data_IF_510550173950
#
_entry.id   IF_510550173950
#
_cell.length_a   1.000
_cell.length_b   1.000
_cell.length_c   1.000
_cell.angle_alpha   90.00
_cell.angle_beta   90.00
_cell.angle_gamma   90.00
#
_symmetry.space_group_name_H-M   'P 1'
#
loop_
_entity.id
_entity.type
_entity.pdbx_description
1 polymer ?
#
# COMPACT_ATOMS: atom_id res chain seq x y z
N UNK A 1 -17.84 12.44 32.70
CA UNK A 1 -16.76 13.19 32.02
C UNK A 1 -15.71 11.51 31.74
N UNK A 2 -14.97 11.33 31.94
CA UNK A 2 -14.38 9.96 32.00
C UNK A 2 -14.84 8.74 31.28
N UNK A 3 -16.41 8.40 31.89
CA UNK A 3 -17.08 7.00 31.44
C UNK A 3 -17.37 7.39 29.73
N UNK A 4 -17.94 9.29 29.75
CA UNK A 4 -17.78 9.16 27.98
C UNK A 4 -16.71 9.58 27.23
N UNK A 5 -15.57 9.87 27.62
CA UNK A 5 -13.95 9.68 27.05
C UNK A 5 -14.03 8.38 26.62
N UNK A 6 -13.52 7.19 27.70
CA UNK A 6 -13.78 5.67 27.24
C UNK A 6 -14.36 5.11 26.31
N UNK A 7 -15.85 5.59 26.47
CA UNK A 7 -16.40 5.29 25.34
C UNK A 7 -16.38 5.62 23.87
N UNK A 8 -15.87 7.09 23.97
CA UNK A 8 -15.65 7.37 22.57
C UNK A 8 -14.54 7.08 22.17
N UNK A 9 -13.39 6.60 23.06
CA UNK A 9 -12.41 6.13 22.52
C UNK A 9 -12.87 4.55 21.78
N UNK A 10 -13.41 3.85 22.73
CA UNK A 10 -13.86 2.47 22.35
C UNK A 10 -14.71 2.25 20.78
N UNK A 11 -15.06 3.16 20.82
CA UNK A 11 -15.75 3.67 19.43
C UNK A 11 -15.23 3.76 18.13
N UNK A 12 -13.79 4.86 18.53
CA UNK A 12 -12.83 4.65 17.64
C UNK A 12 -12.07 4.04 17.11
N UNK A 13 -11.67 3.10 18.59
CA UNK A 13 -11.31 1.49 17.57
C UNK A 13 -11.47 0.78 16.63
N UNK A 14 -12.79 0.50 16.44
CA UNK A 14 -13.42 -0.24 15.61
C UNK A 14 -13.55 0.64 13.98
N UNK A 15 -13.42 2.12 14.44
CA UNK A 15 -13.28 2.98 12.83
C UNK A 15 -12.63 2.97 12.95
N UNK A 16 -11.36 3.49 13.26
CA UNK A 16 -9.58 3.52 13.03
C UNK A 16 -9.33 1.90 12.31
N UNK A 17 -9.82 0.42 12.96
CA UNK A 17 -9.66 -0.63 12.24
C UNK A 17 -9.83 -0.88 11.27
N UNK A 18 -11.41 -0.28 10.43
CA UNK A 18 -12.16 -0.39 9.42
C UNK A 18 -11.34 0.69 8.16
N UNK A 19 -11.06 1.71 8.69
CA UNK A 19 -10.52 2.79 7.76
C UNK A 19 -8.52 1.90 7.57
N UNK A 20 -8.22 1.23 8.59
CA UNK A 20 -6.83 0.62 8.54
C UNK A 20 -6.76 -0.65 7.35
N UNK A 21 -8.01 -1.27 7.72
CA UNK A 21 -7.92 -2.47 6.50
C UNK A 21 -8.55 -1.90 5.46
N UNK A 22 -9.32 -1.00 5.24
CA UNK A 22 -9.89 -0.42 3.88
C UNK A 22 -8.28 -0.16 3.14
N UNK A 23 -7.40 1.18 3.84
CA UNK A 23 -6.57 2.02 3.24
C UNK A 23 -5.02 0.42 2.99
N UNK A 24 -5.22 -0.50 3.74
CA UNK A 24 -4.28 -1.78 3.40
C UNK A 24 -4.42 -2.54 2.53
N UNK A 25 -6.00 -2.90 2.27
CA UNK A 25 -6.63 -3.55 1.12
C UNK A 25 -6.38 -2.95 0.18
N UNK A 26 -6.84 -1.79 -0.28
CA UNK A 26 -6.37 -0.53 -1.01
C UNK A 26 -5.18 -0.76 -1.75
N UNK A 27 -3.92 -0.89 -0.61
CA UNK A 27 -2.73 -0.98 -0.86
C UNK A 27 -2.30 -2.61 -1.38
N UNK A 28 -2.72 -3.40 -0.85
CA UNK A 28 -2.44 -4.92 -1.16
C UNK A 28 -3.11 -4.87 -2.68
N UNK A 29 -4.48 -4.13 -3.22
CA UNK A 29 -4.69 -4.66 -4.46
C UNK A 29 -4.49 -3.52 -5.09
N UNK A 30 -3.85 -2.73 -4.49
CA UNK A 30 -3.19 -1.60 -5.78
C UNK A 30 -2.27 -2.34 -6.93
N UNK A 31 -2.50 -2.74 -7.89
CA UNK A 31 -1.36 -3.75 -8.13
C UNK A 31 0.13 -3.40 -8.33
N UNK A 32 0.38 -3.47 -7.35
CA UNK A 32 1.86 -3.04 -6.68
C UNK A 32 3.15 -3.08 -5.94
N UNK A 33 3.93 -4.33 -6.06
CA UNK A 33 5.53 -4.37 -6.34
C UNK A 33 5.77 -3.24 -6.56
N UNK A 34 7.01 -2.90 -5.99
CA UNK A 34 8.38 -1.90 -6.22
C UNK A 34 7.84 -1.00 -7.50
N UNK A 35 7.93 -1.88 -7.99
CA UNK A 35 7.79 -1.62 -10.04
C UNK A 35 6.44 -1.00 -10.49
N UNK A 36 5.31 -0.91 -9.76
CA UNK A 36 4.23 -0.88 -10.23
C UNK A 36 4.31 0.86 -10.76
N UNK A 37 4.89 1.51 -9.50
CA UNK A 37 4.61 3.09 -9.50
C UNK A 37 5.31 3.32 -11.27
N UNK A 38 6.63 2.56 -12.17
CA UNK A 38 6.96 2.70 -12.81
C UNK A 38 5.85 2.09 -14.35
N UNK A 39 4.91 0.94 -13.53
CA UNK A 39 4.13 0.88 -14.87
C UNK A 39 3.19 1.69 -15.15
N UNK A 40 2.61 2.92 -14.56
CA UNK A 40 1.90 3.89 -14.45
C UNK A 40 2.40 5.31 -15.46
N UNK A 41 3.33 4.96 -15.44
CA UNK A 41 4.16 6.03 -16.24
C UNK A 41 4.32 5.66 -17.67
N UNK A 42 3.43 6.39 -18.55
CA UNK A 42 3.43 5.67 -20.40
C UNK A 42 4.85 5.91 -21.27
N UNK A 43 5.30 6.68 -20.33
CA UNK A 43 7.19 6.45 -20.91
C UNK A 43 7.97 5.66 -21.06
N UNK A 44 7.27 4.31 -19.81
CA UNK A 44 8.22 3.57 -19.25
C UNK A 44 7.73 2.26 -20.10
N UNK A 45 8.88 1.70 -21.10
CA UNK A 45 8.46 0.34 -22.12
C UNK A 45 8.69 -0.87 -21.01
N UNK A 46 8.47 -1.52 -21.50
CA UNK A 46 8.65 -3.30 -20.97
C UNK A 46 9.81 -3.40 -20.73
N UNK A 47 10.59 -3.42 -22.03
CA UNK A 47 12.28 -3.81 -21.67
C UNK A 47 12.67 -2.72 -20.20
N UNK A 48 12.34 -1.56 -20.01
CA UNK A 48 12.80 -0.86 -19.24
C UNK A 48 12.68 -0.88 -17.94
N UNK A 49 11.48 -2.10 -17.92
CA UNK A 49 11.12 -2.80 -16.73
C UNK A 49 12.20 -3.57 -16.20
N UNK A 50 12.50 -4.84 -17.29
CA UNK A 50 13.41 -5.23 -17.17
C UNK A 50 14.79 -5.05 -16.80
N UNK A 51 15.39 -4.00 -17.10
CA UNK A 51 16.58 -3.65 -16.81
C UNK A 51 16.46 -2.79 -15.65
N UNK A 52 15.58 -2.19 -14.79
CA UNK A 52 15.58 -1.66 -13.61
C UNK A 52 15.03 -2.99 -12.71
N UNK A 53 14.93 -3.84 -12.77
CA UNK A 53 14.88 -5.42 -12.22
C UNK A 53 16.50 -5.90 -11.96
N UNK A 54 16.91 -6.08 -12.91
CA UNK A 54 18.28 -6.15 -13.46
C UNK A 54 19.61 -5.35 -12.23
N UNK A 55 19.18 -4.31 -12.40
CA UNK A 55 19.69 -2.72 -11.72
C UNK A 55 19.47 -2.65 -10.40
N UNK A 56 18.69 -3.08 -9.71
CA UNK A 56 17.89 -3.34 -8.56
C UNK A 56 18.19 -4.35 -7.82
N UNK A 57 18.97 -5.62 -8.68
CA UNK A 57 19.20 -7.17 -7.95
C UNK A 57 17.92 -7.80 -7.51
N UNK A 58 16.75 -7.27 -8.09
CA UNK A 58 15.33 -7.86 -7.63
C UNK A 58 15.43 -9.04 -8.36
N UNK A 59 16.31 -9.85 -9.43
CA UNK A 59 16.15 -10.67 -10.22
C UNK A 59 16.90 -11.83 -9.87
N UNK A 60 17.79 -11.24 -8.07
CA UNK A 60 18.49 -12.27 -7.12
C UNK A 60 17.27 -13.05 -6.34
N UNK A 61 17.58 -14.32 -5.96
CA UNK A 61 16.52 -15.51 -5.33
C UNK A 61 16.24 -14.86 -3.82
#
# INVERSE_FOLDING_TARGET
>A
MFKYIIKRLLQAIPLLIGVSIIAFSIMHLAPGGPLSVYTLNPSITAQDIDKIKVILGLDQP
#
